data_IF_736857836874
#
_entry.id   IF_736857836874
#
_cell.length_a   1.000
_cell.length_b   1.000
_cell.length_c   1.000
_cell.angle_alpha   90.00
_cell.angle_beta   90.00
_cell.angle_gamma   90.00
#
_symmetry.space_group_name_H-M   'P 1'
#
loop_
_entity.id
_entity.type
_entity.pdbx_description
1 polymer ?
#
# COMPACT_ATOMS: atom_id res chain seq x y z
N UNK A 1 25.64 -7.40 -14.71
CA UNK A 1 23.91 -7.09 -14.41
C UNK A 1 23.60 -8.06 -13.46
N UNK A 2 24.26 -9.49 -13.39
CA UNK A 2 24.35 -10.50 -12.30
C UNK A 2 24.59 -9.55 -11.46
N UNK A 3 25.52 -9.06 -10.83
CA UNK A 3 26.14 -9.07 -9.39
C UNK A 3 25.50 -7.79 -9.33
N UNK A 4 24.69 -6.75 -9.88
CA UNK A 4 23.61 -5.42 -9.51
C UNK A 4 22.53 -6.77 -8.75
N UNK A 5 21.64 -7.39 -9.59
CA UNK A 5 21.01 -7.77 -9.24
C UNK A 5 21.08 -8.66 -7.69
N UNK A 6 22.34 -9.18 -7.32
CA UNK A 6 22.30 -9.88 -6.45
C UNK A 6 22.19 -8.94 -5.19
N UNK A 7 23.19 -8.24 -5.64
CA UNK A 7 23.47 -7.14 -4.57
C UNK A 7 21.86 -5.71 -3.94
N UNK A 8 21.32 -5.84 -5.21
CA UNK A 8 19.90 -5.25 -5.11
C UNK A 8 18.86 -6.24 -4.54
N UNK A 9 19.35 -7.42 -4.39
CA UNK A 9 17.80 -8.33 -3.86
C UNK A 9 18.67 -8.62 -2.56
N UNK A 10 20.10 -8.60 -1.93
CA UNK A 10 20.62 -8.53 -0.91
C UNK A 10 19.88 -7.48 -0.08
N UNK A 11 20.48 -6.28 -1.02
CA UNK A 11 20.00 -4.92 0.36
C UNK A 11 18.25 -4.98 0.42
N UNK A 12 17.48 -5.61 -0.13
CA UNK A 12 15.67 -5.65 -0.42
C UNK A 12 15.57 -6.61 1.14
N UNK A 13 16.86 -7.57 1.21
CA UNK A 13 16.42 -8.30 2.15
C UNK A 13 16.80 -7.81 3.69
N UNK A 14 18.06 -7.40 3.53
CA UNK A 14 18.27 -6.42 4.76
C UNK A 14 17.26 -5.16 4.89
N UNK A 15 16.35 -4.92 4.23
CA UNK A 15 15.61 -3.73 4.39
C UNK A 15 14.19 -3.90 5.06
N UNK A 16 14.24 -5.78 5.34
CA UNK A 16 12.76 -6.28 5.63
C UNK A 16 12.67 -5.98 6.89
N UNK A 17 11.21 -5.96 7.21
CA UNK A 17 10.89 -5.60 8.63
C UNK A 17 10.47 -6.70 9.38
N UNK A 18 11.05 -7.11 10.87
CA UNK A 18 10.57 -8.48 11.81
C UNK A 18 9.13 -8.78 11.12
N UNK A 19 8.06 -8.41 10.48
CA UNK A 19 6.89 -8.46 10.34
C UNK A 19 6.81 -9.16 8.95
N UNK A 20 7.90 -9.09 8.32
CA UNK A 20 8.35 -9.84 6.97
C UNK A 20 7.87 -8.75 5.81
N UNK A 21 7.29 -7.44 6.47
CA UNK A 21 6.91 -6.64 4.85
C UNK A 21 8.11 -5.63 4.90
N UNK A 22 8.10 -5.19 3.65
CA UNK A 22 9.24 -4.23 3.49
C UNK A 22 8.85 -2.67 3.21
N UNK A 23 8.97 -1.62 4.05
CA UNK A 23 9.38 -0.50 3.87
C UNK A 23 9.55 0.53 2.18
N UNK A 24 8.39 1.17 2.02
CA UNK A 24 8.92 1.58 0.59
C UNK A 24 10.05 2.70 0.68
N UNK A 25 9.93 3.48 1.62
CA UNK A 25 11.04 4.88 1.79
C UNK A 25 11.93 4.32 2.96
N UNK A 26 12.91 5.08 3.46
CA UNK A 26 13.66 5.78 4.44
C UNK A 26 13.96 7.01 4.32
N UNK A 27 14.35 7.02 5.48
CA UNK A 27 15.19 8.53 6.14
C UNK A 27 16.02 8.14 6.53
N UNK A 28 17.01 8.90 6.95
CA UNK A 28 18.33 9.01 7.19
C UNK A 28 18.96 9.90 8.12
N UNK A 29 19.31 9.56 9.08
CA UNK A 29 19.27 10.87 10.24
C UNK A 29 21.17 10.58 10.57
N UNK A 30 22.14 11.67 10.35
CA UNK A 30 23.12 11.63 10.64
C UNK A 30 23.34 11.61 12.41
N UNK A 31 24.29 10.26 12.99
CA UNK A 31 24.60 10.44 14.20
C UNK A 31 25.51 10.90 14.57
N UNK A 32 26.87 10.68 13.71
CA UNK A 32 27.78 11.55 13.51
C UNK A 32 28.34 12.49 12.48
N UNK A 33 29.61 13.55 12.90
CA UNK A 33 29.32 14.44 11.70
C UNK A 33 30.97 15.25 12.01
N UNK A 34 31.50 15.44 11.04
CA UNK A 34 32.72 16.48 11.46
C UNK A 34 32.66 17.40 10.85
N UNK A 35 33.28 18.89 11.22
CA UNK A 35 33.23 20.09 10.49
C UNK A 35 34.64 20.14 9.54
N UNK A 36 34.57 20.61 8.18
CA UNK A 36 35.27 20.61 7.24
C UNK A 36 35.66 21.96 7.15
N UNK A 37 36.58 22.64 6.14
CA UNK A 37 36.81 23.75 5.89
C UNK A 37 35.67 24.10 4.60
N UNK A 38 35.18 22.47 3.89
CA UNK A 38 34.55 22.69 2.87
C UNK A 38 32.71 22.90 3.41
N UNK A 39 32.58 22.47 4.80
CA UNK A 39 31.22 22.31 5.36
C UNK A 39 31.55 21.35 6.45
N UNK A 40 29.63 20.56 6.20
CA UNK A 40 30.19 19.51 7.08
C UNK A 40 29.86 17.89 6.53
N UNK A 41 30.61 17.07 6.89
CA UNK A 41 30.67 16.11 6.66
C UNK A 41 30.22 14.89 7.15
N UNK A 42 28.85 14.04 6.91
CA UNK A 42 28.59 13.49 8.16
C UNK A 42 29.29 12.00 7.75
N UNK A 43 29.85 11.39 9.12
CA UNK A 43 30.15 10.18 8.95
C UNK A 43 29.74 8.72 9.46
N UNK A 44 28.38 9.08 10.14
CA UNK A 44 27.70 7.87 9.90
C UNK A 44 25.98 8.17 10.59
N UNK A 45 25.21 6.90 9.65
CA UNK A 45 23.77 7.45 9.48
C UNK A 45 22.88 6.41 10.57
N UNK A 46 22.00 6.82 10.78
CA UNK A 46 20.60 6.10 11.54
C UNK A 46 19.82 5.62 10.40
N UNK A 47 19.31 4.53 10.12
CA UNK A 47 18.25 4.42 8.45
C UNK A 47 16.92 4.52 9.61
N UNK A 48 15.86 5.17 9.53
CA UNK A 48 14.56 4.99 9.75
C UNK A 48 13.36 4.58 8.64
N UNK A 49 12.86 3.42 8.90
CA UNK A 49 11.79 3.18 7.91
C UNK A 49 10.78 4.09 7.99
N UNK A 50 9.84 4.82 6.95
CA UNK A 50 8.82 5.59 7.05
C UNK A 50 7.66 4.40 6.98
N UNK A 51 6.13 5.05 7.40
CA UNK A 51 5.76 3.86 7.42
C UNK A 51 5.14 3.34 6.01
N UNK A 52 4.90 2.27 6.27
CA UNK A 52 4.46 1.56 5.10
C UNK A 52 3.31 1.78 4.20
N UNK A 53 3.79 1.57 2.85
CA UNK A 53 3.01 2.18 1.71
C UNK A 53 2.32 0.95 1.22
N UNK A 54 1.14 0.71 0.72
CA UNK A 54 0.86 -0.45 -0.07
C UNK A 54 1.38 -0.87 -1.29
N UNK A 55 2.03 -0.08 -2.13
CA UNK A 55 3.22 -0.74 -3.15
C UNK A 55 4.24 -0.90 -2.72
N UNK A 56 4.81 -1.22 -1.65
CA UNK A 56 5.92 -2.18 -1.27
C UNK A 56 5.57 -3.42 -1.78
N UNK A 57 3.96 -3.89 -0.76
CA UNK A 57 3.62 -5.29 -0.88
C UNK A 57 3.60 -5.57 -1.81
N UNK A 58 2.97 -4.73 -2.59
CA UNK A 58 2.67 -5.06 -4.37
C UNK A 58 3.69 -5.39 -5.25
N UNK A 59 5.13 -4.08 -5.12
CA UNK A 59 6.02 -4.72 -5.92
C UNK A 59 6.93 -6.06 -5.33
N UNK A 60 6.96 -6.54 -3.93
CA UNK A 60 6.90 -7.61 -3.00
C UNK A 60 6.12 -9.04 -3.74
N UNK A 61 5.00 -9.14 -4.20
CA UNK A 61 4.36 -9.83 -4.68
C UNK A 61 5.02 -10.21 -6.27
N UNK A 62 5.13 -9.28 -6.34
CA UNK A 62 5.88 -9.85 -7.84
C UNK A 62 7.25 -10.56 -7.58
N UNK A 63 7.83 -10.25 -6.99
CA UNK A 63 9.51 -10.64 -6.80
C UNK A 63 9.00 -12.16 -5.71
N UNK A 64 8.13 -12.67 -5.29
CA UNK A 64 8.04 -13.77 -4.79
C UNK A 64 7.85 -14.64 -5.67
N UNK A 65 8.83 -15.97 -5.58
CA UNK A 65 8.98 -16.95 -6.34
C UNK A 65 8.37 -18.28 -6.65
N UNK A 66 7.24 -18.35 -4.96
CA UNK A 66 6.69 -19.45 -5.25
C UNK A 66 5.57 -18.78 -4.52
N UNK A 67 4.18 -19.74 -4.44
CA UNK A 67 2.64 -19.64 -3.85
C UNK A 67 3.23 -19.66 -2.10
N UNK A 68 4.32 -20.22 -1.34
CA UNK A 68 3.69 -20.13 -0.18
C UNK A 68 4.37 -18.72 0.36
N UNK A 69 5.46 -18.62 -0.52
CA UNK A 69 6.11 -17.05 0.07
C UNK A 69 5.03 -15.89 -0.61
N UNK A 70 4.40 -16.02 -1.47
CA UNK A 70 2.99 -15.34 -1.44
C UNK A 70 2.00 -15.12 -0.66
N UNK A 71 2.15 -16.30 0.32
CA UNK A 71 0.58 -16.66 0.58
C UNK A 71 1.35 -15.99 2.18
N UNK A 72 2.36 -15.61 2.38
CA UNK A 72 2.65 -15.56 3.74
C UNK A 72 3.17 -13.87 3.73
N UNK A 73 3.38 -13.61 2.77
CA UNK A 73 3.27 -11.73 2.37
C UNK A 73 1.97 -11.56 2.45
N UNK A 74 0.87 -12.16 2.13
CA UNK A 74 -0.25 -11.62 2.10
C UNK A 74 -1.05 -11.68 3.35
N UNK A 75 -0.85 -12.60 3.89
CA UNK A 75 -0.80 -12.84 6.03
C UNK A 75 -0.44 -11.62 6.51
N UNK A 76 0.79 -11.44 6.47
CA UNK A 76 1.78 -10.23 7.00
C UNK A 76 0.89 -9.03 6.43
N UNK A 77 0.73 -8.51 5.51
CA UNK A 77 -0.41 -7.37 4.30
C UNK A 77 -1.42 -7.31 5.57
N UNK A 78 -2.09 -8.34 5.64
CA UNK A 78 -3.54 -8.47 6.40
C UNK A 78 -3.54 -8.24 7.73
N UNK A 79 -2.42 -8.51 8.54
CA UNK A 79 -2.52 -8.38 10.14
C UNK A 79 -1.58 -7.06 10.35
N UNK A 80 -1.35 -6.07 9.68
CA UNK A 80 -0.26 -5.17 9.46
C UNK A 80 -1.90 -3.46 9.75
N UNK A 81 -1.04 -2.73 9.48
CA UNK A 81 -1.95 -1.59 9.56
C UNK A 81 -2.28 -0.62 8.59
N UNK A 82 -2.33 -1.82 7.33
CA UNK A 82 -1.99 -1.22 5.93
C UNK A 82 -3.95 -1.94 5.72
N UNK A 83 -4.03 -3.04 6.27
CA UNK A 83 -5.65 -3.46 6.61
C UNK A 83 -6.67 -2.91 7.42
N UNK A 84 -7.63 -2.17 6.56
CA UNK A 84 -8.43 -2.34 7.44
C UNK A 84 -9.84 -2.96 7.98
N UNK A 85 -9.67 -3.25 9.15
CA UNK A 85 -10.51 -4.39 9.53
C UNK A 85 -11.60 -4.07 9.62
N UNK A 86 -12.22 -2.74 10.20
CA UNK A 86 -13.69 -2.25 10.02
C UNK A 86 -14.31 -2.64 8.48
N UNK A 87 -13.39 -2.13 7.61
CA UNK A 87 -14.09 -1.83 5.71
C UNK A 87 -13.50 -3.23 5.49
N UNK A 88 -12.72 -3.96 5.86
CA UNK A 88 -12.19 -5.43 4.89
C UNK A 88 -11.43 -4.93 3.59
N UNK A 89 -10.74 -3.83 3.53
CA UNK A 89 -9.90 -2.69 2.60
C UNK A 89 -8.46 -2.66 2.80
N UNK A 90 -7.85 -2.62 1.96
CA UNK A 90 -6.19 -1.86 1.88
C UNK A 90 -6.44 -0.87 1.70
N UNK A 91 -5.49 -0.57 3.08
CA UNK A 91 -5.08 1.62 3.03
C UNK A 91 -4.23 1.37 1.98
N UNK A 92 -4.03 2.66 1.28
CA UNK A 92 -2.64 3.59 0.65
C UNK A 92 -1.90 3.13 1.38
N UNK A 93 -1.72 3.62 2.65
CA UNK A 93 -0.06 3.54 3.26
C UNK A 93 -0.91 3.61 4.97
N UNK A 94 0.21 2.91 6.07
CA UNK A 94 -0.16 3.05 7.56
C UNK A 94 -0.72 4.71 7.62
N UNK A 95 -0.84 5.45 8.80
CA UNK A 95 -1.25 5.88 9.02
C UNK A 95 -0.28 7.36 9.11
N UNK A 96 -0.09 8.33 8.31
CA UNK A 96 1.18 9.10 8.77
C UNK A 96 1.08 10.65 9.82
N UNK A 97 2.12 10.64 10.49
CA UNK A 97 2.41 11.51 11.49
C UNK A 97 2.75 13.00 11.01
N UNK A 98 2.18 14.12 11.66
CA UNK A 98 2.66 15.78 11.13
C UNK A 98 3.89 15.63 11.45
N UNK A 99 4.41 15.03 12.35
CA UNK A 99 6.18 15.03 12.75
C UNK A 99 6.99 14.71 11.62
N UNK A 100 6.19 13.95 10.85
CA UNK A 100 7.45 13.35 9.58
C UNK A 100 7.36 14.65 8.12
N UNK A 101 8.13 15.70 8.18
CA UNK A 101 8.08 16.59 7.36
C UNK A 101 8.45 15.82 5.73
N UNK A 102 9.18 14.67 5.95
CA UNK A 102 9.62 14.40 5.06
C UNK A 102 8.70 13.71 3.84
N UNK A 103 7.86 13.51 4.58
CA UNK A 103 6.46 12.78 3.45
C UNK A 103 5.39 13.70 3.06
N UNK A 104 5.68 15.40 3.00
CA UNK A 104 4.94 16.51 2.32
C UNK A 104 3.53 16.41 2.96
N UNK A 105 3.11 16.93 1.94
CA UNK A 105 1.38 17.27 2.28
C UNK A 105 0.38 15.89 2.67
N UNK A 106 1.04 14.99 2.25
CA UNK A 106 0.51 13.71 2.74
C UNK A 106 0.45 13.96 4.54
N UNK A 107 1.14 14.36 5.08
CA UNK A 107 0.98 13.72 6.45
C UNK A 107 -0.08 15.57 7.13
N UNK A 108 -0.33 16.33 6.26
CA UNK A 108 -1.36 17.51 6.41
C UNK A 108 -2.37 16.55 6.42
N UNK A 109 -2.94 15.88 5.83
CA UNK A 109 -4.34 15.28 5.65
C UNK A 109 -4.58 14.64 6.73
N UNK A 110 -5.69 14.91 7.32
CA UNK A 110 -6.58 13.93 8.12
C UNK A 110 -6.57 12.38 8.18
N UNK A 111 -6.02 11.80 9.02
CA UNK A 111 -6.09 10.49 8.69
C UNK A 111 -7.28 9.75 7.83
N UNK A 112 -7.08 9.08 7.26
CA UNK A 112 -8.23 7.99 6.51
C UNK A 112 -8.85 8.90 5.71
N UNK A 113 -8.07 10.05 5.07
CA UNK A 113 -8.46 11.10 4.11
C UNK A 113 -7.14 11.15 3.01
N UNK A 114 -7.56 10.88 1.71
CA UNK A 114 -6.84 11.45 0.90
C UNK A 114 -5.31 10.37 1.13
N UNK A 115 -4.17 10.54 0.68
CA UNK A 115 -3.02 9.79 1.11
C UNK A 115 -2.57 9.55 2.06
N UNK A 116 -3.35 10.07 3.29
CA UNK A 116 -3.21 9.98 4.64
C UNK A 116 -4.28 8.33 5.18
N UNK A 117 -3.74 7.07 4.53
CA UNK A 117 -4.36 5.74 5.21
C UNK A 117 -5.62 5.71 4.97
N UNK A 118 -6.22 6.48 2.94
CA UNK A 118 -7.33 6.15 2.75
C UNK A 118 -7.00 5.01 2.23
N UNK A 119 -8.51 4.26 1.33
CA UNK A 119 -8.16 3.18 0.60
C UNK A 119 -8.61 3.67 -0.74
N UNK A 120 -6.93 3.73 -1.50
CA UNK A 120 -7.13 4.02 -3.38
C UNK A 120 -7.27 2.70 -3.85
N UNK A 121 -8.47 3.05 -4.73
CA UNK A 121 -8.99 2.06 -4.96
C UNK A 121 -7.94 1.35 -6.64
N UNK A 122 -7.31 2.21 -6.69
CA UNK A 122 -5.98 2.13 -7.73
C UNK A 122 -5.07 0.98 -7.76
N UNK A 123 -5.05 1.82 -6.23
CA UNK A 123 -3.34 0.78 -5.17
C UNK A 123 -3.99 -0.12 -5.02
N UNK A 124 -5.19 -0.71 -4.30
CA UNK A 124 -6.24 -1.92 -4.03
C UNK A 124 -5.88 -2.77 -5.49
N UNK A 125 -6.89 -2.12 -5.99
CA UNK A 125 -6.84 -3.38 -7.16
C UNK A 125 -5.60 -3.39 -7.99
N UNK A 126 -4.22 -2.60 -7.72
CA UNK A 126 -2.93 -3.78 -7.85
C UNK A 126 -2.60 -4.74 -7.03
N UNK A 127 -3.10 -4.37 -5.86
CA UNK A 127 -2.49 -5.38 -4.48
C UNK A 127 -3.31 -6.64 -4.90
N UNK A 128 -4.66 -6.28 -5.71
CA UNK A 128 -6.09 -7.82 -5.88
C UNK A 128 -5.44 -8.43 -7.24
N UNK A 129 -4.79 -7.50 -8.07
CA UNK A 129 -4.11 -8.07 -9.14
C UNK A 129 -2.81 -9.41 -9.31
N UNK A 130 -2.07 -8.59 -8.32
CA UNK A 130 -0.65 -9.57 -8.09
C UNK A 130 -1.11 -11.03 -7.09
N UNK A 131 -2.59 -10.98 -6.85
CA UNK A 131 -2.72 -12.19 -5.71
C UNK A 131 -2.91 -12.75 -6.72
N UNK A 132 -3.92 -12.29 -8.02
CA UNK A 132 -4.54 -13.14 -9.09
C UNK A 132 -3.51 -13.55 -9.84
N UNK A 133 -2.25 -12.16 -9.91
CA UNK A 133 -1.72 -13.12 -11.06
C UNK A 133 -0.36 -14.25 -10.08
N UNK A 134 -0.47 -14.25 -9.17
CA UNK A 134 0.53 -14.70 -7.83
C UNK A 134 0.04 -16.20 -7.83
N UNK A 135 -1.19 -16.53 -8.56
CA UNK A 135 -2.17 -17.99 -8.37
C UNK A 135 -2.54 -18.28 -6.88
N UNK A 136 -2.87 -17.34 -5.94
CA UNK A 136 -3.66 -16.78 -4.93
C UNK A 136 -5.24 -16.89 -5.29
N UNK A 137 -6.09 -17.56 -5.99
CA UNK A 137 -6.67 -17.51 -6.01
C UNK A 137 -8.14 -17.58 -4.89
N UNK A 138 -8.04 -18.14 -4.38
CA UNK A 138 -9.10 -18.31 -2.82
C UNK A 138 -9.18 -16.51 -2.48
N UNK A 139 -7.85 -16.48 -2.09
CA UNK A 139 -7.62 -15.34 -1.77
C UNK A 139 -8.11 -14.22 -2.11
N UNK A 140 -8.04 -13.99 -3.41
CA UNK A 140 -8.22 -12.83 -4.78
C UNK A 140 -9.40 -13.06 -4.85
N UNK A 141 -10.23 -14.07 -4.67
CA UNK A 141 -11.79 -13.58 -4.77
C UNK A 141 -12.63 -13.89 -3.50
N UNK A 142 -12.18 -13.66 -2.57
CA UNK A 142 -12.70 -13.60 -1.36
C UNK A 142 -12.36 -12.19 -0.75
N UNK A 143 -11.35 -11.42 -1.15
CA UNK A 143 -10.35 -10.24 -1.05
C UNK A 143 -11.47 -9.31 -1.61
N UNK A 144 -11.48 -9.35 -3.32
CA UNK A 144 -12.63 -9.02 -4.06
C UNK A 144 -13.87 -8.74 -4.05
N UNK A 145 -14.99 -9.79 -3.66
CA UNK A 145 -15.88 -9.78 -3.27
C UNK A 145 -16.08 -8.75 -1.81
N UNK A 146 -14.95 -8.41 -0.58
CA UNK A 146 -15.00 -7.22 0.01
C UNK A 146 -14.65 -6.12 -0.74
N UNK A 147 -13.90 -5.67 -1.57
CA UNK A 147 -13.06 -4.80 -1.88
C UNK A 147 -13.54 -4.10 -3.00
N UNK A 148 -13.86 -5.03 -4.10
CA UNK A 148 -14.59 -4.22 -4.98
C UNK A 148 -16.05 -3.66 -5.28
N UNK A 149 -16.00 -2.88 -5.67
CA UNK A 149 -17.31 -1.54 -5.89
C UNK A 149 -18.41 -2.45 -6.14
N UNK A 150 -18.49 -3.46 -7.19
CA UNK A 150 -19.45 -4.24 -7.77
C UNK A 150 -20.57 -4.73 -6.26
N UNK A 151 -19.49 -4.86 -5.17
CA UNK A 151 -20.41 -5.54 -4.48
C UNK A 151 -20.67 -4.85 -2.69
N UNK A 152 -19.99 -3.48 -2.81
CA UNK A 152 -20.28 -2.68 -1.90
C UNK A 152 -21.75 -1.93 -1.48
N UNK A 153 -21.79 -2.11 -0.62
CA UNK A 153 -23.10 -1.18 -0.29
C UNK A 153 -23.59 0.20 -0.97
N UNK A 154 -24.29 0.35 -1.66
CA UNK A 154 -24.43 1.72 -2.04
C UNK A 154 -24.63 3.08 -0.72
N UNK A 155 -25.15 2.36 0.45
CA UNK A 155 -26.37 3.20 1.09
C UNK A 155 -24.65 3.98 2.04
N UNK A 156 -23.67 2.81 2.20
CA UNK A 156 -22.05 3.31 2.56
C UNK A 156 -21.17 3.83 1.70
N UNK A 157 -20.98 3.30 0.72
CA UNK A 157 -20.36 3.95 -0.31
C UNK A 157 -20.88 5.03 -0.39
N UNK A 158 -21.94 5.34 -0.86
CA UNK A 158 -22.75 7.35 -1.16
C UNK A 158 -22.85 6.96 -2.63
N UNK A 159 -22.86 6.57 -3.01
CA UNK A 159 -22.27 6.20 -4.87
C UNK A 159 -23.17 4.91 -5.48
N UNK A 160 -23.65 5.41 -6.57
CA UNK A 160 -23.32 3.99 -7.73
C UNK A 160 -22.28 2.93 -7.56
N UNK A 161 -22.85 1.59 -7.43
CA UNK A 161 -21.75 0.44 -7.36
C UNK A 161 -21.32 0.05 -9.16
N UNK A 162 -21.64 0.93 -10.05
CA UNK A 162 -20.95 1.01 -11.37
C UNK A 162 -19.85 2.26 -11.27
N UNK A 163 -19.69 2.73 -10.00
CA UNK A 163 -18.64 4.06 -10.64
C UNK A 163 -17.19 3.59 -9.69
N UNK A 164 -15.98 3.09 -9.95
CA UNK A 164 -14.96 3.34 -9.27
C UNK A 164 -14.84 4.69 -8.92
N UNK A 165 -14.26 4.96 -7.86
CA UNK A 165 -13.94 6.39 -7.19
C UNK A 165 -12.35 6.27 -7.17
N UNK A 166 -11.69 7.70 -6.81
CA UNK A 166 -9.99 7.57 -6.48
C UNK A 166 -9.97 7.31 -5.02
N UNK A 167 -10.45 7.34 -4.41
CA UNK A 167 -10.50 6.72 -2.78
C UNK A 167 -11.85 6.63 -1.48
N UNK A 168 -11.55 5.85 -0.99
CA UNK A 168 -12.48 5.51 0.13
C UNK A 168 -12.46 5.63 1.66
N UNK A 169 -12.46 6.61 2.40
CA UNK A 169 -12.67 6.79 3.56
C UNK A 169 -12.60 5.74 4.82
N UNK A 170 -10.99 5.66 4.92
CA UNK A 170 -10.76 4.35 5.87
C UNK A 170 -11.65 5.10 7.30
N UNK A 171 -11.46 3.72 8.27
CA UNK A 171 -11.68 3.74 9.63
C UNK A 171 -10.78 4.27 10.26
N UNK A 172 -9.44 4.99 9.83
CA UNK A 172 -8.71 6.34 10.82
C UNK A 172 -9.31 7.16 10.60
N UNK A 173 -10.66 7.51 9.90
CA UNK A 173 -10.68 9.35 9.87
C UNK A 173 -11.49 9.27 11.21
N UNK A 174 -11.81 10.31 11.76
CA UNK A 174 -12.27 10.49 12.92
C UNK A 174 -13.98 10.59 13.04
N UNK A 175 -14.14 11.06 11.54
CA UNK A 175 -15.40 11.26 11.93
C UNK A 175 -16.41 9.65 11.04
N UNK A 176 -16.54 8.51 11.85
CA UNK A 176 -16.95 8.15 11.88
C UNK A 176 -18.13 7.53 10.06
N UNK A 177 -18.91 8.67 10.05
CA UNK A 177 -19.97 9.05 9.19
C UNK A 177 -19.34 8.82 7.67
N UNK A 178 -18.20 9.08 8.29
CA UNK A 178 -17.78 8.61 6.58
C UNK A 178 -16.57 7.45 6.33
N UNK A 179 -16.75 6.77 6.83
CA UNK A 179 -16.07 5.46 7.22
C UNK A 179 -17.04 4.61 5.86
N UNK A 180 -16.02 4.33 5.02
CA UNK A 180 -16.55 3.67 3.42
C UNK A 180 -16.70 4.38 2.26
N UNK A 181 -17.08 5.52 2.50
CA UNK A 181 -17.33 6.18 1.64
C UNK A 181 -16.59 6.70 0.73
N UNK A 182 -16.87 6.89 -0.31
CA UNK A 182 -16.65 6.84 -1.91
C UNK A 182 -15.85 8.60 -2.24
N UNK A 183 -14.90 9.16 -2.78
CA UNK A 183 -14.93 10.11 -3.09
C UNK A 183 -14.23 10.40 -4.71
N UNK A 184 -14.29 11.56 -5.45
CA UNK A 184 -13.80 11.45 -7.14
C UNK A 184 -13.66 10.08 -7.71
N UNK A 185 -14.73 10.48 -8.35
CA UNK A 185 -15.76 9.40 -9.44
C UNK A 185 -14.67 9.92 -10.63
N UNK A 186 -13.25 9.82 -10.61
CA UNK A 186 -13.03 9.92 -12.26
C UNK A 186 -11.40 8.98 -12.63
N UNK A 187 -10.81 8.26 -11.38
CA UNK A 187 -9.63 7.82 -11.70
C UNK A 187 -9.43 6.28 -13.31
N UNK A 188 -9.10 6.90 -13.97
CA UNK A 188 -8.83 5.79 -14.91
C UNK A 188 -8.03 4.58 -15.18
N UNK A 189 -7.47 4.96 -13.58
CA UNK A 189 -6.02 3.94 -12.69
C UNK A 189 -6.65 2.87 -12.02
N UNK A 190 -8.03 2.99 -11.35
CA UNK A 190 -8.88 2.16 -10.98
C UNK A 190 -9.49 1.15 -11.68
N UNK A 191 -10.04 1.72 -12.61
CA UNK A 191 -10.80 1.18 -14.04
C UNK A 191 -10.01 0.55 -14.71
N UNK A 192 -8.46 0.67 -14.86
CA UNK A 192 -7.65 -0.15 -16.00
C UNK A 192 -7.07 -1.07 -14.88
N UNK A 193 -6.68 -1.22 -13.83
CA UNK A 193 -6.49 -2.42 -13.13
C UNK A 193 -7.86 -3.53 -13.02
N UNK A 194 -9.03 -2.74 -12.41
CA UNK A 194 -10.66 -3.54 -12.75
C UNK A 194 -10.65 -4.52 -13.85
N UNK A 195 -10.35 -3.67 -14.97
CA UNK A 195 -10.78 -4.03 -16.44
C UNK A 195 -9.65 -5.36 -16.56
N UNK A 196 -8.31 -5.11 -16.20
CA UNK A 196 -6.94 -6.18 -16.29
C UNK A 196 -7.21 -7.43 -15.38
N UNK A 197 -7.91 -7.36 -14.26
CA UNK A 197 -8.79 -8.45 -13.17
C UNK A 197 -9.76 -8.54 -13.74
N UNK A 198 -10.74 -8.58 -14.50
CA UNK A 198 -11.80 -9.60 -15.48
C UNK A 198 -11.04 -9.90 -16.94
N UNK A 199 -10.23 -9.40 -17.25
CA UNK A 199 -9.27 -10.32 -18.26
C UNK A 199 -9.02 -11.35 -18.12
N UNK A 200 -8.29 -11.27 -17.21
CA UNK A 200 -7.22 -12.54 -16.21
C UNK A 200 -8.31 -13.60 -15.87
N UNK A 201 -9.25 -13.05 -15.23
CA UNK A 201 -10.27 -13.94 -14.84
C UNK A 201 -11.13 -14.61 -15.94
N UNK A 202 -11.76 -14.43 -17.02
CA UNK A 202 -12.27 -14.77 -17.92
C UNK A 202 -11.43 -15.34 -19.45
N UNK A 203 -10.20 -14.39 -19.54
CA UNK A 203 -9.17 -15.28 -20.74
C UNK A 203 -8.32 -15.77 -20.68
N UNK A 204 -8.03 -15.89 -19.41
CA UNK A 204 -6.20 -16.14 -19.13
C UNK A 204 -5.40 -15.08 -18.83
#
# INVERSE_FOLDING_TARGET
>A
FSDWAELLAHRLELSRRPDGLMPTYFSYEAEDWRVTEEGIEPLSFRQNSLPLLLEGPVHDMKLQKDARSRHRLHEAVGQSALYDRKLGMYRVNEALDRSQLELGRAAAFTPGWLENGSVWLHMEYKYLLELLKGGLYEEFFREFRRCGVPFLNEAVYGRSTTENVSFIVSSLNPDERLHGRGFVARLSGSTAEFLQMWQLMFFG
#
